data_IF_333064509636
#
_entry.id   IF_333064509636
#
_cell.length_a   1.000
_cell.length_b   1.000
_cell.length_c   1.000
_cell.angle_alpha   90.00
_cell.angle_beta   90.00
_cell.angle_gamma   90.00
#
_symmetry.space_group_name_H-M   'P 1'
#
loop_
_entity.id
_entity.type
_entity.pdbx_description
1 polymer ?
#
# COMPACT_ATOMS: atom_id res chain seq x y z
N UNK A 1 -8.86 -22.93 -9.45
CA UNK A 1 -8.97 -22.36 -10.30
C UNK A 1 -9.20 -21.42 -10.94
N UNK A 2 -10.27 -20.57 -10.84
CA UNK A 2 -10.58 -19.83 -11.22
C UNK A 2 -10.48 -18.11 -10.68
N UNK A 3 -9.88 -18.07 -9.15
CA UNK A 3 -9.27 -17.47 -7.71
C UNK A 3 -7.72 -17.19 -8.89
N UNK A 4 -7.27 -18.16 -9.08
CA UNK A 4 -6.00 -17.93 -9.77
C UNK A 4 -5.67 -17.51 -10.63
N UNK A 5 -5.97 -17.37 -11.59
CA UNK A 5 -7.15 -17.30 -13.05
C UNK A 5 -6.97 -15.39 -12.75
N UNK A 6 -8.26 -15.20 -12.03
CA UNK A 6 -8.54 -13.74 -11.48
C UNK A 6 -7.06 -13.04 -11.16
N UNK A 7 -7.12 -13.43 -10.29
CA UNK A 7 -5.45 -13.12 -9.35
C UNK A 7 -4.36 -12.48 -10.43
N UNK A 8 -3.70 -13.46 -11.75
CA UNK A 8 -3.33 -13.53 -13.05
C UNK A 8 -3.56 -12.23 -13.44
N UNK A 9 -4.46 -12.12 -14.10
CA UNK A 9 -5.14 -11.10 -14.61
C UNK A 9 -5.33 -9.72 -13.77
N UNK A 10 -5.81 -9.69 -13.09
CA UNK A 10 -5.76 -8.82 -11.97
C UNK A 10 -4.22 -7.77 -12.15
N UNK A 11 -3.04 -8.73 -12.02
CA UNK A 11 -1.84 -8.56 -11.64
C UNK A 11 -1.48 -7.79 -13.02
N UNK A 12 -1.65 -8.18 -14.32
CA UNK A 12 -1.31 -7.84 -15.53
C UNK A 12 -2.10 -6.23 -15.39
N UNK A 13 -3.38 -5.93 -15.39
CA UNK A 13 -3.48 -4.65 -15.22
C UNK A 13 -3.52 -3.27 -14.50
N UNK A 14 -2.87 -4.26 -13.50
CA UNK A 14 -2.02 -3.38 -11.98
C UNK A 14 -0.76 -3.22 -12.72
N UNK A 15 0.34 -4.32 -13.32
CA UNK A 15 1.30 -3.90 -14.13
C UNK A 15 1.07 -2.33 -15.26
N UNK A 16 0.29 -2.64 -15.89
CA UNK A 16 -0.19 -1.93 -17.12
C UNK A 16 -0.40 -0.46 -16.68
N UNK A 17 -1.51 -0.76 -15.55
CA UNK A 17 -1.70 0.79 -14.56
C UNK A 17 -0.32 1.74 -14.38
N UNK A 18 0.31 1.01 -13.50
CA UNK A 18 1.62 1.66 -13.20
C UNK A 18 2.86 2.00 -14.25
N UNK A 19 2.79 1.25 -15.40
CA UNK A 19 3.66 1.49 -16.49
C UNK A 19 2.98 3.20 -16.52
N UNK A 20 1.77 3.18 -16.92
CA UNK A 20 1.07 4.50 -17.54
C UNK A 20 1.37 5.59 -16.24
N UNK A 21 1.60 5.56 -14.73
CA UNK A 21 2.16 6.46 -14.08
C UNK A 21 3.47 7.10 -14.79
N UNK A 22 3.70 5.70 -14.52
CA UNK A 22 5.50 6.37 -14.54
C UNK A 22 5.68 6.90 -16.02
N UNK A 23 5.18 6.24 -17.14
CA UNK A 23 5.25 7.52 -18.49
C UNK A 23 4.72 8.97 -18.65
N UNK A 24 3.38 8.52 -17.81
CA UNK A 24 2.85 10.07 -17.62
C UNK A 24 3.91 11.07 -16.36
N UNK A 25 4.46 10.69 -15.47
CA UNK A 25 5.43 10.85 -14.67
C UNK A 25 6.88 11.54 -15.68
N UNK A 26 7.32 10.69 -16.48
CA UNK A 26 8.78 11.13 -17.04
C UNK A 26 8.17 11.98 -18.35
N UNK A 27 7.11 12.10 -19.10
CA UNK A 27 6.39 13.01 -19.57
C UNK A 27 6.01 14.52 -19.16
N UNK A 28 5.92 14.34 -18.01
CA UNK A 28 5.94 15.43 -17.17
C UNK A 28 7.18 16.40 -16.94
N UNK A 29 8.37 15.49 -16.95
CA UNK A 29 9.64 15.31 -17.00
C UNK A 29 10.09 15.21 -15.54
N UNK A 30 9.53 14.57 -14.57
CA UNK A 30 9.93 14.10 -13.10
C UNK A 30 11.06 13.52 -13.72
N UNK A 31 12.29 13.29 -12.95
CA UNK A 31 13.43 12.62 -12.92
C UNK A 31 14.04 12.25 -11.50
N UNK A 32 13.89 12.70 -10.51
CA UNK A 32 14.20 12.40 -9.51
C UNK A 32 13.13 13.49 -8.24
N UNK A 33 13.13 12.70 -6.98
CA UNK A 33 12.21 13.25 -5.95
C UNK A 33 13.42 13.20 -4.84
N UNK A 34 13.12 14.02 -3.83
CA UNK A 34 13.77 14.21 -2.60
C UNK A 34 12.99 13.38 -1.73
N UNK A 35 11.55 13.77 -1.27
CA UNK A 35 11.02 13.32 -0.59
C UNK A 35 9.14 12.59 -1.13
N UNK A 36 9.38 11.25 -1.20
CA UNK A 36 8.12 10.28 -1.31
C UNK A 36 7.17 9.91 -0.26
N UNK A 37 5.79 9.93 -0.49
CA UNK A 37 5.33 9.23 0.67
C UNK A 37 4.07 8.17 -0.41
N UNK A 38 4.21 6.92 0.55
CA UNK A 38 3.91 6.10 0.02
C UNK A 38 2.54 5.12 0.80
N UNK A 39 1.55 5.74 0.81
CA UNK A 39 0.17 5.13 1.95
C UNK A 39 -0.75 4.19 1.22
N UNK A 40 -0.33 3.00 1.96
CA UNK A 40 -0.67 1.55 1.46
C UNK A 40 0.40 0.87 1.10
N UNK A 41 1.73 0.85 0.96
CA UNK A 41 2.67 0.51 0.62
C UNK A 41 2.71 -1.39 0.14
N UNK A 42 1.83 -1.72 0.99
CA UNK A 42 1.33 -3.60 0.80
C UNK A 42 2.35 -4.29 1.23
N UNK A 43 3.10 -4.88 0.27
CA UNK A 43 4.66 -5.76 -0.11
C UNK A 43 5.55 -5.08 -0.35
N UNK A 44 5.56 -3.88 -0.71
CA UNK A 44 6.71 -2.70 -1.16
C UNK A 44 6.44 -3.51 -3.14
N UNK A 45 5.45 -2.81 -3.51
CA UNK A 45 5.02 -3.27 -4.94
C UNK A 45 5.57 -1.60 -5.12
N UNK A 46 4.74 -0.59 -4.84
CA UNK A 46 5.55 0.88 -4.83
C UNK A 46 6.51 1.19 -4.53
N UNK A 47 6.91 0.72 -3.63
CA UNK A 47 8.70 0.98 -3.46
C UNK A 47 9.98 0.25 -4.45
N UNK A 48 9.20 -0.48 -4.92
CA UNK A 48 10.80 -1.36 -5.88
C UNK A 48 9.70 -0.63 -7.48
N UNK A 49 8.85 -0.18 -7.75
CA UNK A 49 8.24 0.70 -8.89
C UNK A 49 9.03 2.16 -9.08
N UNK A 50 8.76 2.43 -7.98
CA UNK A 50 9.04 4.15 -7.69
C UNK A 50 10.84 4.34 -7.80
N UNK A 51 11.67 3.25 -6.84
CA UNK A 51 12.97 3.18 -7.22
C UNK A 51 13.81 2.85 -8.23
N UNK A 52 13.21 2.09 -8.85
CA UNK A 52 13.82 1.02 -10.14
C UNK A 52 13.41 2.26 -11.18
N UNK A 53 12.32 3.60 -11.63
CA UNK A 53 12.55 4.45 -12.29
C UNK A 53 12.67 5.95 -12.03
N UNK A 54 13.11 6.29 -11.11
CA UNK A 54 13.13 7.58 -10.26
C UNK A 54 14.46 7.94 -9.43
N UNK A 55 15.29 8.83 -9.70
CA UNK A 55 16.27 8.71 -8.34
C UNK A 55 15.41 9.65 -7.14
N UNK A 56 15.41 8.94 -5.92
CA UNK A 56 14.56 9.21 -4.84
C UNK A 56 15.31 9.29 -3.67
N UNK A 57 15.71 10.58 -3.22
CA UNK A 57 16.79 10.50 -1.62
C UNK A 57 15.78 9.22 -0.52
N UNK A 58 14.76 9.92 -0.52
CA UNK A 58 13.66 9.54 1.05
C UNK A 58 12.59 8.88 0.50
N UNK A 59 11.98 7.57 0.42
CA UNK A 59 10.68 7.23 0.35
C UNK A 59 10.29 6.66 1.83
N UNK A 60 9.08 7.30 1.92
CA UNK A 60 8.77 7.03 3.42
C UNK A 60 7.20 6.05 3.08
N UNK A 61 7.24 5.20 3.91
CA UNK A 61 6.18 3.76 3.34
C UNK A 61 5.15 3.42 4.48
N UNK A 62 3.88 3.92 4.23
CA UNK A 62 2.98 3.41 5.46
C UNK A 62 2.02 2.03 5.18
N UNK A 63 2.31 1.09 5.81
CA UNK A 63 1.02 -0.23 5.54
C UNK A 63 0.57 0.04 6.99
N UNK A 64 -0.83 -0.11 6.76
CA UNK A 64 -1.85 -0.15 8.26
C UNK A 64 -1.84 -1.79 8.84
N UNK A 65 -1.92 -2.97 7.69
CA UNK A 65 -1.68 -4.16 8.34
C UNK A 65 -0.74 -4.67 8.95
N UNK A 66 -0.40 -5.37 10.15
CA UNK A 66 0.63 -5.54 10.59
C UNK A 66 0.71 -6.76 10.16
N UNK A 67 0.13 -7.39 9.66
CA UNK A 67 0.74 -9.15 8.71
C UNK A 67 1.02 -8.61 7.45
N UNK A 68 0.47 -7.50 6.70
CA UNK A 68 0.82 -6.95 5.57
C UNK A 68 2.95 -6.54 5.69
N UNK A 69 2.76 -5.77 6.90
CA UNK A 69 3.42 -4.94 7.11
C UNK A 69 4.79 -5.72 7.17
N UNK A 70 5.05 -7.00 8.29
CA UNK A 70 5.62 -8.32 8.45
C UNK A 70 6.50 -8.50 7.07
N UNK A 71 5.34 -8.77 6.11
CA UNK A 71 5.92 -9.27 5.18
C UNK A 71 6.44 -8.06 4.29
N UNK A 72 6.40 -6.92 4.33
CA UNK A 72 7.21 -5.97 3.77
C UNK A 72 8.52 -5.61 4.49
N UNK A 73 8.82 -5.50 5.65
CA UNK A 73 9.47 -5.92 6.72
C UNK A 73 10.96 -7.27 5.97
N UNK A 74 9.94 -8.16 6.15
CA UNK A 74 10.88 -9.42 5.61
C UNK A 74 11.29 -8.82 4.39
N UNK A 75 11.23 -8.31 3.55
CA UNK A 75 11.86 -7.64 2.32
C UNK A 75 12.73 -6.54 2.25
N UNK A 76 12.99 -5.90 3.52
CA UNK A 76 12.92 -4.05 3.15
C UNK A 76 15.16 -4.56 3.05
N UNK A 77 15.70 -5.20 3.62
CA UNK A 77 16.95 -5.53 3.73
C UNK A 77 17.33 -5.98 1.86
N UNK A 78 16.71 -6.66 1.31
CA UNK A 78 16.53 -7.11 -0.25
C UNK A 78 16.21 -5.40 -0.87
N UNK A 79 15.50 -4.82 -0.39
CA UNK A 79 15.27 -2.98 -1.17
C UNK A 79 16.38 -2.56 -1.04
N UNK A 80 17.15 -2.15 0.18
CA UNK A 80 18.08 -1.51 0.99
C UNK A 80 18.97 -1.77 -0.01
N UNK A 81 19.65 -3.66 -0.25
CA UNK A 81 20.30 -3.85 -0.84
C UNK A 81 20.51 -3.49 -2.28
N UNK A 82 19.10 -3.27 -3.00
CA UNK A 82 19.07 -2.90 -4.16
C UNK A 82 19.34 -1.74 -4.61
N UNK A 83 18.50 -0.23 -3.85
CA UNK A 83 18.54 0.75 -3.94
C UNK A 83 19.35 1.68 -2.92
N UNK A 84 20.67 1.23 -3.26
CA UNK A 84 21.52 2.03 -1.60
C UNK A 84 21.67 3.26 -1.96
N UNK A 85 21.15 3.92 -2.78
CA UNK A 85 21.24 5.22 -3.06
C UNK A 85 20.13 6.28 -2.24
N UNK A 86 19.12 5.63 -1.70
CA UNK A 86 17.88 5.91 -1.25
C UNK A 86 17.98 5.09 -0.01
N UNK A 87 17.02 6.20 0.43
CA UNK A 87 16.87 6.04 2.08
C UNK A 87 15.35 5.50 1.97
N UNK A 88 15.15 4.48 2.72
CA UNK A 88 13.47 3.26 2.81
C UNK A 88 13.54 3.75 4.20
N UNK A 89 11.90 4.17 4.34
CA UNK A 89 11.44 4.21 6.01
C UNK A 89 9.90 3.50 5.74
N UNK A 90 9.62 2.62 6.37
CA UNK A 90 8.36 1.97 6.82
C UNK A 90 7.88 1.78 7.89
N UNK A 91 6.65 2.21 7.72
CA UNK A 91 5.98 2.42 8.94
C UNK A 91 4.63 1.56 8.98
N UNK A 92 4.20 1.05 10.45
CA UNK A 92 3.07 0.26 10.32
C UNK A 92 1.83 1.26 11.29
N UNK A 93 1.59 1.91 10.17
CA UNK A 93 0.44 3.23 10.34
C UNK A 93 -0.66 2.97 9.78
N UNK A 94 -1.83 3.33 9.73
CA UNK A 94 -3.22 3.54 9.47
C UNK A 94 -2.92 5.18 9.25
N UNK A 95 -3.03 5.96 7.88
CA UNK A 95 -2.78 7.11 7.52
C UNK A 95 -4.50 8.04 7.85
N UNK A 96 -4.89 8.88 8.83
CA UNK A 96 -6.00 9.57 8.41
C UNK A 96 -6.20 10.91 9.64
N UNK A 97 -7.62 11.27 9.53
CA UNK A 97 -8.08 12.75 10.01
C UNK A 97 -7.33 12.90 11.62
N UNK A 98 -7.19 11.60 12.16
CA UNK A 98 -7.02 11.98 13.88
C UNK A 98 -6.51 10.89 14.31
N UNK A 99 -5.56 10.89 15.33
CA UNK A 99 -4.91 9.83 15.74
C UNK A 99 -5.81 8.97 17.03
N UNK A 100 -6.28 7.61 16.71
CA UNK A 100 -6.86 7.12 17.97
C UNK A 100 -6.11 5.97 17.33
N UNK A 101 -6.65 4.86 18.25
CA UNK A 101 -6.62 3.29 17.19
C UNK A 101 -8.02 3.03 16.75
N UNK A 102 -7.65 1.95 15.88
CA UNK A 102 -8.82 1.82 14.74
C UNK A 102 -8.90 0.04 14.55
N UNK A 103 -10.07 -0.51 14.33
CA UNK A 103 -10.25 -1.82 13.87
C UNK A 103 -10.05 -2.12 12.40
N UNK A 104 -9.54 -2.33 12.10
CA UNK A 104 -8.60 -3.03 10.54
C UNK A 104 -9.54 -4.09 10.70
N UNK A 105 -10.35 -4.19 9.33
CA UNK A 105 -10.89 -5.16 8.76
C UNK A 105 -10.15 -5.84 7.32
N UNK A 106 -8.77 -7.35 8.28
CA UNK A 106 -8.57 -7.51 7.62
C UNK A 106 -9.34 -8.97 6.49
N UNK A 107 -9.06 -8.84 5.29
CA UNK A 107 -9.41 -9.71 4.24
C UNK A 107 -8.55 -11.24 4.60
N UNK A 108 -8.63 -12.29 4.04
CA UNK A 108 -7.81 -13.12 3.91
C UNK A 108 -6.97 -12.82 2.32
N UNK A 109 -7.40 -11.76 1.37
CA UNK A 109 -6.71 -11.40 0.56
C UNK A 109 -6.85 -10.21 0.92
N UNK A 110 -5.30 -9.90 1.30
CA UNK A 110 -4.60 -8.56 2.14
C UNK A 110 -4.17 -7.17 1.77
N UNK A 111 -4.81 -7.46 -0.01
CA UNK A 111 -5.03 -5.88 -0.73
C UNK A 111 -5.90 -5.30 -0.49
N UNK A 112 -7.40 -6.05 0.13
CA UNK A 112 -8.61 -5.25 0.42
C UNK A 112 -9.00 -5.13 2.09
N UNK A 113 -7.80 -4.73 2.73
CA UNK A 113 -8.40 -4.62 3.91
C UNK A 113 -9.08 -3.02 3.98
N UNK A 114 -9.79 -2.80 5.28
CA UNK A 114 -10.41 -1.56 5.23
C UNK A 114 -10.73 -1.41 6.99
N UNK A 115 -10.69 0.26 6.99
CA UNK A 115 -11.12 0.61 8.64
C UNK A 115 -12.71 0.56 8.50
N UNK A 116 -13.61 0.42 7.40
CA UNK A 116 -14.80 1.12 7.34
C UNK A 116 -15.53 0.17 7.37
N UNK A 117 -16.92 -0.11 7.52
CA UNK A 117 -17.85 -1.35 7.73
C UNK A 117 -18.17 -1.58 6.37
N UNK A 118 -17.89 -2.71 6.10
CA UNK A 118 -18.33 -3.43 5.03
C UNK A 118 -20.04 -4.01 4.79
N UNK A 119 -20.41 -2.96 3.50
CA UNK A 119 -21.69 -3.72 3.36
C UNK A 119 -21.63 -5.22 2.56
N UNK A 120 -21.87 -5.82 3.05
CA UNK A 120 -21.11 -7.40 2.88
C UNK A 120 -22.54 -7.78 1.88
N UNK A 121 -24.06 -6.89 1.76
CA UNK A 121 -24.94 -7.24 0.67
C UNK A 121 -24.94 -6.58 -0.40
N UNK A 122 -24.21 -5.97 -0.79
CA UNK A 122 -23.93 -4.99 -1.88
C UNK A 122 -23.64 -6.33 -2.99
N UNK A 123 -23.50 -5.91 -4.38
CA UNK A 123 -24.13 -6.16 -5.21
C UNK A 123 -21.99 -6.59 -6.02
N UNK A 124 -21.29 -5.45 -5.78
CA UNK A 124 -20.24 -5.51 -5.40
C UNK A 124 -19.43 -6.43 -4.94
N UNK A 125 -19.80 -6.91 -3.72
CA UNK A 125 -19.15 -7.40 -2.43
C UNK A 125 -19.68 -8.58 -2.69
N UNK A 126 -20.66 -9.18 -2.94
CA UNK A 126 -21.05 -10.60 -3.67
C UNK A 126 -20.11 -11.13 -4.67
N UNK A 127 -19.85 -10.15 -5.81
CA UNK A 127 -19.76 -10.64 -6.72
C UNK A 127 -18.00 -10.41 -6.32
N UNK A 128 -16.88 -9.89 -5.68
CA UNK A 128 -15.77 -9.86 -5.26
C UNK A 128 -15.45 -11.57 -4.57
N UNK A 129 -16.70 -11.42 -3.69
CA UNK A 129 -16.73 -12.50 -2.89
C UNK A 129 -16.30 -14.53 -4.04
N UNK A 130 -17.65 -13.85 -4.65
CA UNK A 130 -17.40 -14.91 -6.30
C UNK A 130 -15.90 -15.49 -6.96
N UNK A 131 -15.43 -14.21 -7.07
CA UNK A 131 -14.00 -14.45 -7.70
C UNK A 131 -12.81 -14.85 -6.87
N UNK A 132 -13.04 -13.53 -5.56
CA UNK A 132 -12.18 -13.91 -5.03
C UNK A 132 -11.83 -14.69 -3.49
N UNK A 133 -13.03 -15.20 -3.53
CA UNK A 133 -12.59 -15.99 -2.24
C UNK A 133 -13.61 -17.47 -2.66
N UNK A 134 -12.96 -18.24 -1.43
CA UNK A 134 -13.13 -19.48 -1.53
C UNK A 134 -14.60 -19.46 -0.65
N UNK A 135 -15.71 -20.57 -1.50
CA UNK A 135 -17.14 -21.05 -1.10
C UNK A 135 -17.35 -21.14 0.60
N UNK A 136 -15.75 -21.27 1.24
CA UNK A 136 -16.44 -21.89 2.50
C UNK A 136 -16.10 -21.06 3.37
N UNK A 137 -17.65 -21.37 4.20
CA UNK A 137 -18.66 -20.43 5.34
C UNK A 137 -17.78 -19.51 6.57
N UNK A 138 -16.41 -19.70 6.69
CA UNK A 138 -16.12 -19.11 7.65
C UNK A 138 -15.39 -17.39 7.43
N UNK A 139 -16.20 -16.43 7.74
CA UNK A 139 -15.64 -15.24 6.72
C UNK A 139 -14.63 -14.54 7.51
N UNK A 140 -13.84 -14.23 7.01
CA UNK A 140 -13.56 -13.43 5.77
C UNK A 140 -12.85 -12.14 6.29
N UNK A 141 -12.74 -11.73 7.40
CA UNK A 141 -11.78 -11.12 8.18
C UNK A 141 -11.28 -10.79 9.81
N UNK A 142 -10.55 -10.62 9.43
CA UNK A 142 -9.98 -10.71 11.33
C UNK A 142 -10.09 -9.36 11.53
N UNK A 143 -11.01 -9.18 12.96
CA UNK A 143 -10.58 -7.50 13.38
C UNK A 143 -9.06 -7.11 14.22
N UNK A 144 -8.29 -5.96 13.86
CA UNK A 144 -7.05 -5.88 14.57
C UNK A 144 -7.03 -4.69 14.55
N UNK A 145 -7.01 -4.56 15.75
CA UNK A 145 -6.46 -3.03 16.41
C UNK A 145 -5.24 -2.36 15.71
N UNK A 146 -5.15 -1.34 15.10
CA UNK A 146 -4.14 -0.69 14.73
C UNK A 146 -4.00 0.67 14.88
N UNK A 147 -2.65 1.03 14.78
CA UNK A 147 -2.73 2.72 15.60
C UNK A 147 -2.63 3.50 14.11
N UNK A 148 -3.69 4.55 13.99
CA UNK A 148 -3.46 5.21 12.94
C UNK A 148 -3.06 6.84 13.57
N UNK A 149 -2.68 7.59 12.77
CA UNK A 149 -1.78 9.48 12.81
C UNK A 149 -2.70 9.96 12.12
N UNK A 150 -2.31 11.01 12.01
CA UNK A 150 -2.27 12.04 10.81
C UNK A 150 -1.02 12.45 10.53
N UNK A 151 -0.81 12.68 9.16
CA UNK A 151 0.10 12.50 8.55
C UNK A 151 0.87 13.92 8.28
N UNK A 152 0.20 14.97 8.78
CA UNK A 152 0.59 15.82 9.35
C UNK A 152 1.79 15.96 10.64
N UNK A 153 0.93 15.76 11.63
CA UNK A 153 1.57 15.41 12.70
C UNK A 153 3.61 14.33 12.90
N UNK A 154 2.88 13.37 12.02
CA UNK A 154 4.38 12.79 11.31
C UNK A 154 4.98 13.67 10.37
N UNK A 155 4.59 14.15 9.70
CA UNK A 155 5.87 14.72 9.12
C UNK A 155 6.40 15.55 9.67
N UNK A 156 5.73 16.97 10.68
CA UNK A 156 6.13 17.83 11.85
C UNK A 156 7.46 16.93 12.68
N UNK A 157 6.72 15.76 13.09
CA UNK A 157 7.64 14.67 14.05
C UNK A 157 9.24 14.52 13.71
N UNK A 158 8.75 14.49 12.38
CA UNK A 158 10.61 13.69 11.44
C UNK A 158 11.35 14.73 10.88
N UNK A 159 10.70 15.84 11.11
CA UNK A 159 11.32 17.07 10.33
C UNK A 159 11.42 17.10 8.95
N UNK A 160 9.98 16.63 8.21
CA UNK A 160 9.76 16.64 6.77
C UNK A 160 9.15 17.80 6.07
N UNK A 161 9.65 18.73 5.93
CA UNK A 161 9.44 20.31 5.43
C UNK A 161 8.86 20.13 4.31
N UNK A 162 8.77 19.20 3.57
CA UNK A 162 8.67 19.14 1.62
C UNK A 162 8.62 17.88 1.45
N UNK A 163 7.20 17.51 0.88
CA UNK A 163 6.55 15.88 0.17
C UNK A 163 6.61 16.45 -1.56
N UNK A 164 7.23 15.82 -2.43
CA UNK A 164 7.70 16.22 -3.99
C UNK A 164 6.67 15.27 -4.44
N UNK A 165 6.09 14.04 -3.94
CA UNK A 165 4.90 13.16 -4.21
C UNK A 165 4.22 11.88 -3.14
N UNK A 166 2.97 12.31 -3.33
CA UNK A 166 2.20 11.55 -2.40
C UNK A 166 1.64 10.37 -3.01
N UNK A 167 1.25 8.71 -2.81
CA UNK A 167 0.30 7.96 -3.41
C UNK A 167 -0.43 7.52 -2.27
N UNK A 168 -1.72 7.42 -2.40
CA UNK A 168 -2.45 6.90 -1.76
C UNK A 168 -3.18 5.80 -2.66
N UNK A 169 -3.01 4.67 -1.91
CA UNK A 169 -3.64 3.43 -2.07
C UNK A 169 -4.17 2.35 -1.04
N UNK A 170 -5.82 3.13 -0.73
CA UNK A 170 -6.79 2.53 0.86
C UNK A 170 -8.07 2.40 0.16
#
# INVERSE_FOLDING_TARGET
MIKYLTLKILNIFDFFHQRRIIKYLHKKGFKSFDNILDVGAHKGESINLFLSNFKIKTIYSFEASPTTFKILLDKIDYFRNKFKSSKIIIENYAIGAVEQKVLLKQLQESSSSTIRNLNVNSKYFKKKRFFLLDDKKDFFFKEIEIQQIKLSNYLIKNNIDNVDFLKIDT
#
